data_IF_764246177163
#
_entry.id   IF_764246177163
#
_cell.length_a   1.000
_cell.length_b   1.000
_cell.length_c   1.000
_cell.angle_alpha   90.00
_cell.angle_beta   90.00
_cell.angle_gamma   90.00
#
_symmetry.space_group_name_H-M   'P 1'
#
loop_
_entity.id
_entity.type
_entity.pdbx_description
1 polymer ?
#
# COMPACT_ATOMS: atom_id res chain seq x y z
N UNK A 1 -16.06 5.05 -5.92
CA UNK A 1 -15.12 6.40 -6.47
C UNK A 1 -16.15 7.43 -7.18
N UNK A 2 -16.59 7.23 -7.56
CA UNK A 2 -17.85 8.55 -8.41
C UNK A 2 -18.56 9.44 -7.67
N UNK A 3 -18.55 9.19 -6.26
CA UNK A 3 -18.95 10.11 -5.40
C UNK A 3 -18.01 11.01 -4.63
N UNK A 4 -17.28 10.28 -4.28
CA UNK A 4 -16.13 10.91 -3.42
C UNK A 4 -15.36 11.92 -4.62
N UNK A 5 -15.03 11.50 -6.13
CA UNK A 5 -14.35 12.35 -7.11
C UNK A 5 -15.45 13.55 -7.24
N UNK A 6 -16.82 13.29 -7.48
CA UNK A 6 -17.98 14.26 -7.64
C UNK A 6 -17.73 15.16 -6.66
N UNK A 7 -17.44 14.78 -5.21
CA UNK A 7 -17.68 15.91 -3.79
C UNK A 7 -16.29 16.64 -3.66
N UNK A 8 -14.92 16.02 -4.31
CA UNK A 8 -13.90 16.87 -4.47
C UNK A 8 -13.73 17.52 -5.37
N UNK A 9 -14.43 17.37 -6.97
CA UNK A 9 -14.93 18.52 -7.97
C UNK A 9 -15.71 19.88 -7.62
N UNK A 10 -16.31 19.50 -6.41
CA UNK A 10 -17.48 20.20 -6.28
C UNK A 10 -17.20 21.27 -5.43
N UNK A 11 -16.00 20.61 -4.83
CA UNK A 11 -15.77 21.59 -3.89
C UNK A 11 -14.09 22.11 -4.28
N UNK A 12 -13.75 22.46 -5.74
CA UNK A 12 -13.08 23.12 -6.46
C UNK A 12 -11.89 22.66 -6.68
N UNK A 13 -11.65 20.75 -6.37
CA UNK A 13 -10.50 20.78 -6.53
C UNK A 13 -10.45 20.27 -8.46
N UNK A 14 -9.59 20.45 -8.90
CA UNK A 14 -9.98 20.57 -10.65
C UNK A 14 -8.65 19.24 -11.35
N UNK A 15 -7.73 19.07 -10.49
CA UNK A 15 -6.98 17.98 -10.60
C UNK A 15 -7.80 16.71 -10.09
N UNK A 16 -7.77 15.59 -10.86
CA UNK A 16 -8.36 14.63 -10.54
C UNK A 16 -7.41 13.43 -10.76
N UNK A 17 -6.82 12.64 -9.97
CA UNK A 17 -6.09 11.50 -9.68
C UNK A 17 -6.64 10.59 -9.39
N UNK A 18 -6.53 9.09 -9.65
CA UNK A 18 -6.68 8.01 -9.68
C UNK A 18 -5.73 7.32 -9.86
N UNK A 19 -5.05 5.94 -9.13
CA UNK A 19 -4.06 5.35 -8.75
C UNK A 19 -4.52 3.83 -8.75
N UNK A 20 -3.86 2.99 -9.71
CA UNK A 20 -5.09 1.50 -10.24
C UNK A 20 -3.74 1.03 -10.46
N UNK A 21 -3.71 -0.23 -9.11
CA UNK A 21 -2.74 -1.36 -9.10
C UNK A 21 -2.37 -1.89 -10.11
N UNK A 22 -1.48 -2.97 -10.48
CA UNK A 22 -1.18 -3.70 -11.47
C UNK A 22 -1.97 -4.83 -11.31
N UNK A 23 -2.59 -5.77 -9.81
CA UNK A 23 -3.00 -6.43 -9.35
C UNK A 23 -3.96 -6.03 -8.58
N UNK A 24 -4.76 -4.85 -9.17
CA UNK A 24 -6.35 -4.36 -8.58
C UNK A 24 -7.01 -5.70 -9.17
N UNK A 25 -8.38 -5.68 -7.93
CA UNK A 25 -9.39 -6.48 -8.44
C UNK A 25 -10.27 -6.06 -7.73
N UNK A 26 -11.32 -6.25 -8.29
CA UNK A 26 -12.97 -6.07 -7.89
C UNK A 26 -12.96 -7.65 -6.40
N UNK A 27 -14.33 -7.70 -5.87
CA UNK A 27 -14.67 -8.20 -4.45
C UNK A 27 -14.72 -10.23 -5.16
N UNK A 28 -15.08 -9.67 -6.47
CA UNK A 28 -15.54 -11.48 -7.17
C UNK A 28 -14.51 -12.17 -7.65
N UNK A 29 -13.31 -11.31 -7.71
CA UNK A 29 -11.17 -11.58 -8.03
C UNK A 29 -11.47 -10.97 -9.46
N UNK A 30 -12.64 -10.37 -10.35
CA UNK A 30 -12.11 -10.01 -11.38
C UNK A 30 -11.46 -8.52 -11.83
N UNK A 31 -10.69 -8.97 -12.49
CA UNK A 31 -9.09 -7.94 -12.72
C UNK A 31 -9.81 -6.31 -13.09
N UNK A 32 -9.59 -5.27 -12.09
CA UNK A 32 -9.72 -4.02 -12.68
C UNK A 32 -9.19 -3.16 -13.05
N UNK A 33 -9.36 -3.08 -14.36
CA UNK A 33 -8.15 -2.30 -15.18
C UNK A 33 -8.13 -0.81 -15.64
N UNK A 34 -7.28 0.16 -15.79
CA UNK A 34 -7.30 1.32 -15.92
C UNK A 34 -7.95 1.84 -16.92
N UNK A 35 -8.27 1.47 -18.05
CA UNK A 35 -9.45 1.36 -19.06
C UNK A 35 -10.79 1.36 -18.44
N UNK A 36 -11.09 0.33 -17.66
CA UNK A 36 -12.73 0.07 -16.79
C UNK A 36 -12.70 1.36 -15.99
N UNK A 37 -11.57 1.37 -15.28
CA UNK A 37 -11.86 3.18 -14.48
C UNK A 37 -11.85 4.29 -15.26
N UNK A 38 -11.16 3.93 -16.84
CA UNK A 38 -11.12 5.74 -17.12
C UNK A 38 -12.79 5.59 -17.92
N UNK A 39 -13.15 4.41 -18.28
CA UNK A 39 -14.38 4.36 -19.08
C UNK A 39 -15.35 4.86 -17.81
N UNK A 40 -15.75 4.80 -16.73
CA UNK A 40 -16.48 5.17 -15.87
C UNK A 40 -15.79 6.54 -15.48
N UNK A 41 -14.97 7.09 -15.39
CA UNK A 41 -14.91 8.52 -15.55
C UNK A 41 -15.35 9.55 -16.50
N UNK A 42 -15.16 8.80 -17.75
CA UNK A 42 -15.80 9.50 -18.34
C UNK A 42 -16.93 9.78 -18.52
N UNK A 43 -17.89 8.22 -19.16
CA UNK A 43 -19.53 8.26 -19.19
C UNK A 43 -20.20 7.95 -18.40
N UNK A 44 -19.53 8.66 -17.16
CA UNK A 44 -20.57 8.76 -15.79
C UNK A 44 -19.97 9.85 -15.23
N UNK A 45 -19.09 10.56 -15.59
CA UNK A 45 -18.57 11.95 -14.83
C UNK A 45 -18.20 13.11 -15.74
N UNK A 46 -18.09 12.08 -17.13
CA UNK A 46 -17.51 13.89 -18.08
C UNK A 46 -16.34 14.59 -17.70
N UNK A 47 -16.05 13.51 -17.11
CA UNK A 47 -14.28 13.90 -17.17
C UNK A 47 -13.54 13.68 -18.40
N UNK A 48 -12.68 14.61 -18.60
CA UNK A 48 -11.46 14.27 -19.66
C UNK A 48 -10.34 14.12 -18.99
N UNK A 49 -10.03 12.09 -19.06
CA UNK A 49 -9.71 11.51 -18.29
C UNK A 49 -8.57 10.71 -19.35
N UNK A 50 -7.07 10.77 -18.84
CA UNK A 50 -5.94 10.28 -19.68
C UNK A 50 -5.41 9.08 -18.46
N UNK A 51 -5.04 7.67 -19.15
CA UNK A 51 -4.32 7.02 -18.87
C UNK A 51 -2.84 6.93 -18.90
N UNK A 52 -1.89 6.78 -17.99
CA UNK A 52 -0.41 6.68 -17.50
C UNK A 52 -0.14 5.58 -17.04
N UNK A 53 0.96 4.91 -17.53
CA UNK A 53 1.36 3.72 -17.63
C UNK A 53 2.97 3.48 -17.07
N UNK A 54 3.12 3.82 -15.76
CA UNK A 54 4.30 4.08 -15.51
C UNK A 54 5.44 2.74 -16.30
N UNK A 55 5.30 1.88 -15.95
CA UNK A 55 5.77 0.64 -16.89
C UNK A 55 7.08 0.60 -16.14
N UNK A 56 8.38 0.01 -16.48
CA UNK A 56 9.61 -0.64 -16.75
C UNK A 56 10.76 1.25 -15.60
N UNK A 57 9.85 2.12 -15.89
CA UNK A 57 10.30 3.11 -15.05
C UNK A 57 10.03 3.11 -13.68
N UNK A 58 9.69 2.44 -13.43
CA UNK A 58 9.47 1.84 -12.00
C UNK A 58 10.18 0.82 -11.35
N UNK A 59 11.20 0.10 -11.92
CA UNK A 59 12.31 -0.55 -12.09
C UNK A 59 13.90 -0.18 -12.19
N UNK A 60 13.95 0.85 -12.93
CA UNK A 60 14.73 1.31 -13.21
C UNK A 60 15.44 2.69 -12.70
N UNK A 61 16.51 3.46 -13.11
CA UNK A 61 16.80 4.75 -12.50
C UNK A 61 17.98 4.62 -11.21
N UNK A 62 18.25 5.05 -10.60
CA UNK A 62 19.62 5.06 -9.46
C UNK A 62 18.80 4.76 -8.30
N UNK A 63 19.06 4.00 -7.21
CA UNK A 63 18.13 3.56 -5.78
C UNK A 63 18.42 5.24 -5.59
N UNK A 64 17.41 5.30 -4.15
CA UNK A 64 16.90 6.26 -3.88
C UNK A 64 17.81 6.14 -2.35
N UNK A 65 18.24 7.38 -1.74
CA UNK A 65 18.90 7.34 -0.27
C UNK A 65 18.65 6.67 0.47
N UNK A 66 17.69 6.34 0.84
CA UNK A 66 16.95 5.46 1.87
C UNK A 66 17.40 3.36 1.25
N UNK A 67 16.81 3.25 -0.13
CA UNK A 67 17.50 1.58 -0.52
C UNK A 67 18.76 1.50 -0.43
N UNK A 68 19.92 2.98 -1.05
CA UNK A 68 21.60 2.37 -0.70
C UNK A 68 21.58 2.03 0.51
N UNK A 69 21.02 3.02 1.43
CA UNK A 69 21.33 2.82 2.66
C UNK A 69 21.05 1.68 3.46
N UNK A 70 19.83 1.40 3.09
CA UNK A 70 19.25 -0.39 3.88
C UNK A 70 20.31 -1.63 3.05
N UNK A 71 20.27 -1.40 1.80
CA UNK A 71 20.67 -2.67 0.88
C UNK A 71 22.11 -2.81 1.34
N UNK A 72 23.21 -1.28 1.86
CA UNK A 72 24.02 -1.63 2.46
C UNK A 72 24.50 -2.01 3.86
N UNK A 73 23.13 -1.75 4.65
CA UNK A 73 23.24 -2.57 6.23
C UNK A 73 23.14 -3.83 6.04
N UNK A 74 22.20 -4.06 4.72
CA UNK A 74 20.92 -5.62 4.81
C UNK A 74 22.41 -6.77 4.53
N UNK A 75 22.93 -5.81 3.61
CA UNK A 75 24.22 -6.86 2.34
C UNK A 75 25.19 -7.06 4.00
N UNK A 76 26.04 -6.29 4.39
CA UNK A 76 26.66 -6.69 5.72
C UNK A 76 26.02 -7.32 6.66
N UNK A 77 24.55 -7.56 7.04
CA UNK A 77 24.32 -8.32 8.15
C UNK A 77 23.93 -9.84 7.64
N UNK A 78 24.02 -9.53 6.02
CA UNK A 78 24.04 -10.84 5.31
C UNK A 78 25.08 -11.56 5.37
N UNK A 79 26.58 -11.06 5.23
CA UNK A 79 27.17 -11.52 5.79
C UNK A 79 27.90 -11.91 6.49
N UNK A 80 27.86 -11.26 7.82
CA UNK A 80 27.56 -11.99 9.26
C UNK A 80 26.86 -13.14 9.46
N UNK A 81 25.62 -13.22 8.82
CA UNK A 81 24.40 -14.04 8.68
C UNK A 81 25.30 -15.29 8.48
N UNK A 82 25.99 -15.57 7.33
CA UNK A 82 26.34 -16.66 6.78
C UNK A 82 27.57 -16.86 7.30
N UNK A 83 28.80 -16.52 7.82
CA UNK A 83 29.59 -16.66 8.97
C UNK A 83 29.24 -17.27 9.99
N UNK A 84 28.07 -16.65 10.60
CA UNK A 84 27.68 -17.33 11.91
C UNK A 84 26.46 -18.78 11.96
N UNK A 85 26.63 -19.06 10.74
CA UNK A 85 25.22 -19.84 10.42
C UNK A 85 26.28 -21.76 10.64
N UNK A 86 25.55 -22.19 11.14
CA UNK A 86 25.97 -23.63 11.56
C UNK A 86 24.91 -24.56 10.55
N UNK A 87 24.62 -25.98 11.02
CA UNK A 87 24.16 -27.00 9.48
C UNK A 87 22.55 -27.06 10.66
N UNK A 88 22.93 -26.45 12.09
CA UNK A 88 21.33 -26.67 12.75
C UNK A 88 20.65 -25.16 12.73
N UNK A 89 21.26 -24.22 11.89
CA UNK A 89 20.63 -23.09 12.08
C UNK A 89 19.99 -22.70 11.26
N UNK A 90 18.85 -22.47 10.66
CA UNK A 90 17.49 -22.52 9.85
C UNK A 90 17.87 -21.02 9.00
N UNK A 91 17.82 -21.17 7.51
CA UNK A 91 18.17 -20.65 6.96
C UNK A 91 17.90 -19.09 7.08
N UNK A 92 18.44 -17.53 7.21
CA UNK A 92 18.19 -16.56 7.67
C UNK A 92 17.71 -15.97 6.46
N UNK A 93 16.72 -14.81 6.63
CA UNK A 93 16.72 -13.56 5.46
C UNK A 93 16.65 -12.69 6.11
N UNK A 94 17.41 -11.30 5.73
CA UNK A 94 17.70 -10.41 6.36
C UNK A 94 16.12 -9.08 6.01
N UNK A 95 15.92 -8.82 6.71
CA UNK A 95 15.19 -7.84 6.63
C UNK A 95 14.86 -6.15 7.88
N UNK A 96 13.70 -6.01 7.67
CA UNK A 96 13.55 -4.39 8.30
C UNK A 96 12.08 -4.48 9.30
N UNK A 97 12.49 -4.26 10.61
CA UNK A 97 11.48 -3.66 11.28
C UNK A 97 11.59 -2.89 11.97
N UNK A 98 10.70 -2.38 12.09
CA UNK A 98 10.72 -0.21 12.90
C UNK A 98 12.32 0.35 12.79
N UNK A 99 12.80 0.45 11.58
CA UNK A 99 13.70 1.06 11.23
C UNK A 99 15.18 0.08 11.51
N UNK A 100 15.13 -1.00 12.11
CA UNK A 100 15.93 -2.05 12.17
C UNK A 100 16.07 -2.96 11.78
N UNK A 101 17.48 -3.74 11.20
CA UNK A 101 17.89 -4.30 10.32
C UNK A 101 17.70 -5.87 11.38
N UNK A 102 17.04 -7.32 10.86
CA UNK A 102 16.87 -8.33 11.72
C UNK A 102 17.29 -9.59 10.84
N UNK A 103 17.33 -9.89 11.31
CA UNK A 103 16.97 -11.68 10.90
C UNK A 103 15.80 -12.75 10.74
N UNK A 104 15.06 -13.11 10.19
CA UNK A 104 13.82 -13.75 9.92
C UNK A 104 14.25 -15.48 9.46
N UNK A 105 13.62 -16.22 10.07
CA UNK A 105 13.52 -17.71 9.02
C UNK A 105 12.85 -17.11 7.90
N UNK A 106 13.58 -17.97 6.63
CA UNK A 106 13.61 -18.02 4.94
C UNK A 106 12.01 -18.78 4.87
N UNK A 107 11.95 -20.16 5.62
CA UNK A 107 10.52 -20.45 5.42
C UNK A 107 9.43 -20.14 5.82
N UNK A 108 9.30 -19.23 7.09
CA UNK A 108 8.36 -19.09 7.69
C UNK A 108 8.16 -17.44 7.03
N UNK A 109 8.83 -16.78 6.48
CA UNK A 109 8.52 -15.63 5.59
C UNK A 109 8.25 -16.10 4.18
N UNK A 110 8.67 -17.03 3.79
CA UNK A 110 7.76 -17.42 2.18
C UNK A 110 6.19 -18.26 2.72
N UNK A 111 6.09 -18.54 3.82
CA UNK A 111 4.99 -19.68 4.25
C UNK A 111 3.86 -17.91 4.62
N UNK A 112 4.03 -17.41 5.47
CA UNK A 112 3.38 -16.19 5.72
C UNK A 112 3.42 -15.27 4.55
N UNK A 113 4.11 -15.17 3.23
CA UNK A 113 3.66 -14.31 1.58
C UNK A 113 2.18 -15.33 1.72
N UNK A 114 3.05 -16.58 1.46
CA UNK A 114 2.10 -17.44 0.71
C UNK A 114 0.66 -17.33 1.03
N UNK A 115 0.34 -17.13 3.01
CA UNK A 115 -1.14 -17.38 3.18
C UNK A 115 -1.80 -15.84 2.91
N UNK A 116 -1.11 -14.15 2.32
CA UNK A 116 -1.88 -13.41 2.00
C UNK A 116 -2.13 -14.25 0.66
N UNK A 117 -1.48 -14.50 -0.46
CA UNK A 117 -2.10 -14.88 -1.85
C UNK A 117 -3.42 -16.32 -1.87
N UNK A 118 -3.33 -17.09 -0.62
CA UNK A 118 -4.65 -17.72 0.04
C UNK A 118 -5.68 -16.97 0.53
N UNK A 119 -5.83 -16.13 1.29
CA UNK A 119 -6.36 -15.32 1.82
C UNK A 119 -7.45 -14.61 0.82
N UNK A 120 -6.41 -13.91 -0.24
CA UNK A 120 -7.10 -13.14 -1.24
C UNK A 120 -7.76 -14.58 -2.29
N UNK A 121 -7.74 -15.31 -2.36
CA UNK A 121 -8.15 -16.72 -3.30
C UNK A 121 -9.57 -17.19 -2.51
N UNK A 122 -9.70 -16.90 -1.44
CA UNK A 122 -10.49 -17.31 -0.12
C UNK A 122 -11.63 -16.00 -0.10
N UNK A 123 -11.52 -14.76 -0.93
CA UNK A 123 -11.81 -13.65 -0.87
C UNK A 123 -11.68 -13.37 0.94
N UNK A 124 -11.41 -13.72 1.42
CA UNK A 124 -10.80 -12.91 2.96
C UNK A 124 -9.86 -11.97 3.03
N UNK A 125 -10.48 -10.68 2.44
CA UNK A 125 -9.59 -9.40 2.44
C UNK A 125 -9.42 -9.41 3.31
N UNK A 126 -9.83 -9.33 4.66
CA UNK A 126 -9.74 -8.82 6.26
C UNK A 126 -8.14 -9.13 6.36
N UNK A 127 -8.39 -10.55 6.85
CA UNK A 127 -7.32 -11.45 7.12
C UNK A 127 -5.98 -11.01 5.91
N UNK A 128 -6.21 -10.55 4.59
CA UNK A 128 -5.01 -10.55 4.03
C UNK A 128 -4.75 -9.20 4.16
N UNK A 129 -5.20 -8.06 4.87
CA UNK A 129 -5.37 -6.99 4.63
C UNK A 129 -4.33 -7.14 6.47
N UNK A 130 -4.54 -7.66 7.26
CA UNK A 130 -4.12 -8.26 8.39
C UNK A 130 -2.82 -8.77 8.43
N UNK A 131 -2.48 -9.63 7.55
CA UNK A 131 -0.89 -10.01 7.39
C UNK A 131 -0.22 -9.46 6.63
N UNK A 132 -0.57 -8.33 6.29
CA UNK A 132 0.80 -7.23 5.85
C UNK A 132 1.35 -6.69 6.98
N UNK A 133 2.68 -5.92 7.28
CA UNK A 133 3.07 -5.24 7.59
C UNK A 133 1.82 -4.30 8.40
N UNK A 134 2.39 -3.91 10.01
CA UNK A 134 1.21 -3.02 10.77
C UNK A 134 1.15 -1.69 10.55
N UNK A 135 1.98 -1.09 9.68
CA UNK A 135 1.92 0.18 9.09
C UNK A 135 1.36 0.18 7.60
N UNK A 136 0.95 -0.63 6.98
CA UNK A 136 -0.12 -1.08 6.27
C UNK A 136 -1.89 -0.44 6.54
N UNK A 137 -2.19 -1.34 7.60
CA UNK A 137 -3.50 -0.76 8.06
C UNK A 137 -3.31 0.67 8.25
N UNK A 138 -2.42 1.14 8.99
CA UNK A 138 -2.63 2.71 9.62
C UNK A 138 -2.71 3.63 8.61
N UNK A 139 -1.70 3.27 7.25
CA UNK A 139 -1.91 3.75 6.30
C UNK A 139 -2.55 3.75 5.37
N UNK A 140 -3.61 2.95 5.58
CA UNK A 140 -4.69 2.76 4.44
C UNK A 140 -5.80 3.04 5.46
N UNK A 141 -6.12 3.57 6.57
CA UNK A 141 -7.01 4.16 7.35
C UNK A 141 -6.85 5.76 7.74
N UNK A 142 -5.57 6.42 7.19
CA UNK A 142 -4.96 7.21 7.20
C UNK A 142 -5.27 7.78 5.78
N UNK A 143 -5.45 7.19 5.04
CA UNK A 143 -5.75 7.45 3.32
C UNK A 143 -7.46 7.56 3.69
N UNK A 144 -7.95 7.03 4.19
CA UNK A 144 -9.14 6.59 4.08
C UNK A 144 -9.84 7.84 5.05
N UNK A 145 -9.28 8.04 6.13
CA UNK A 145 -9.53 9.57 6.72
C UNK A 145 -9.36 10.75 6.11
N UNK A 146 -7.69 11.26 5.55
CA UNK A 146 -7.52 12.24 4.67
C UNK A 146 -8.46 12.27 3.56
N UNK A 147 -8.68 11.55 2.53
CA UNK A 147 -9.63 11.14 1.48
C UNK A 147 -11.01 11.57 1.63
N UNK A 148 -11.62 11.70 2.79
CA UNK A 148 -12.98 11.71 2.95
C UNK A 148 -13.02 13.06 3.81
N UNK A 149 -12.26 13.38 4.15
CA UNK A 149 -11.95 14.61 5.16
C UNK A 149 -12.97 15.93 4.52
N UNK A 150 -13.97 16.10 5.59
CA UNK A 150 -14.41 17.45 4.91
C UNK A 150 -15.67 16.84 4.19
N UNK A 151 -15.59 15.67 3.03
CA UNK A 151 -16.64 15.35 2.39
C UNK A 151 -17.75 14.85 2.81
N UNK A 152 -17.75 14.06 4.16
CA UNK A 152 -18.40 13.11 4.69
C UNK A 152 -18.65 13.71 6.30
N UNK A 153 -19.26 13.65 7.20
CA UNK A 153 -19.77 14.33 8.63
C UNK A 153 -18.69 13.55 9.03
N UNK A 154 -18.42 14.33 10.17
CA UNK A 154 -17.22 13.86 11.27
C UNK A 154 -17.71 12.71 12.10
N UNK A 155 -17.25 11.50 12.11
CA UNK A 155 -17.23 10.40 12.76
C UNK A 155 -17.55 10.95 14.52
N UNK A 156 -17.42 11.36 14.56
CA UNK A 156 -17.00 12.00 16.18
C UNK A 156 -18.56 13.16 16.47
N UNK A 157 -18.64 12.74 18.00
CA UNK A 157 -19.61 12.99 18.71
C UNK A 157 -19.64 15.18 18.74
N UNK A 158 -20.50 15.70 18.98
CA UNK A 158 -20.02 17.25 18.35
C UNK A 158 -18.88 17.54 19.94
N UNK A 159 -19.93 17.00 21.02
CA UNK A 159 -18.93 16.78 22.46
C UNK A 159 -17.66 16.65 22.62
N UNK A 160 -17.28 16.04 21.21
CA UNK A 160 -15.31 15.74 21.18
C UNK A 160 -14.77 16.16 20.49
N UNK A 161 -15.32 17.25 19.79
CA UNK A 161 -14.43 18.19 18.54
C UNK A 161 -14.19 19.03 19.17
N UNK A 162 -12.45 19.20 19.15
CA UNK A 162 -11.92 19.84 19.36
C UNK A 162 -11.09 20.67 18.03
N UNK A 163 -11.18 22.29 18.98
CA UNK A 163 -10.05 23.20 17.78
C UNK A 163 -8.67 22.73 17.84
N UNK A 164 -8.01 22.24 16.91
CA UNK A 164 -6.53 21.89 16.76
C UNK A 164 -5.77 23.20 16.82
N UNK A 165 -4.39 23.70 16.87
CA UNK A 165 -3.93 24.29 16.10
C UNK A 165 -1.96 24.07 15.44
N UNK A 166 -2.62 24.29 14.79
CA UNK A 166 -0.98 23.59 14.16
C UNK A 166 -0.32 24.75 13.61
N UNK A 167 1.35 24.51 14.45
CA UNK A 167 2.28 25.92 13.99
C UNK A 167 3.23 25.27 12.61
#
# INVERSE_FOLDING_TARGET
MCDIVGKHRARGKRKTIVIVAEGAIAADLTPITSKDVLKVLVDRLGLDTRVTTLGHVQRGGTAVAWDRILATLQGVEAVEAVLQSTPETPSPMIGIVENKICRKPLVEAVKLTKQVAQAISEKNFKKAISLRDSEFVEHLSNFMAINSADHNEPVLPLEQRLNIAIR
#
